data_IF_515215809094
#
_entry.id   IF_515215809094
#
_cell.length_a   1.000
_cell.length_b   1.000
_cell.length_c   1.000
_cell.angle_alpha   90.00
_cell.angle_beta   90.00
_cell.angle_gamma   90.00
#
_symmetry.space_group_name_H-M   'P 1'
#
loop_
_entity.id
_entity.type
_entity.pdbx_description
1 polymer ?
#
# COMPACT_ATOMS: atom_id res chain seq x y z
N UNK A 1 27.64 8.71 -12.73
CA UNK A 1 26.60 7.61 -13.48
C UNK A 1 27.26 6.56 -13.94
N UNK A 2 27.50 5.24 -13.80
CA UNK A 2 28.17 4.32 -14.45
C UNK A 2 26.83 3.64 -15.79
N UNK A 3 26.85 3.06 -16.55
CA UNK A 3 26.27 2.70 -17.31
C UNK A 3 25.02 2.00 -17.37
N UNK A 4 25.31 0.83 -15.85
CA UNK A 4 24.61 0.24 -15.26
C UNK A 4 23.61 0.80 -14.93
N UNK A 5 24.24 1.72 -13.71
CA UNK A 5 23.30 3.04 -13.25
C UNK A 5 22.04 3.55 -14.09
N UNK A 6 22.67 4.06 -15.53
CA UNK A 6 21.91 4.58 -16.75
C UNK A 6 20.98 3.63 -17.32
N UNK A 7 21.52 2.22 -17.32
CA UNK A 7 20.49 1.36 -18.00
C UNK A 7 19.06 1.17 -16.74
N UNK A 8 19.55 0.71 -15.74
CA UNK A 8 18.43 0.77 -14.57
C UNK A 8 17.70 1.80 -14.32
N UNK A 9 18.08 3.43 -13.91
CA UNK A 9 17.69 4.76 -14.49
C UNK A 9 16.60 4.49 -15.72
N UNK A 10 17.08 4.30 -16.56
CA UNK A 10 16.17 4.09 -18.24
C UNK A 10 14.97 3.62 -17.77
N UNK A 11 14.92 1.97 -17.45
CA UNK A 11 13.69 1.08 -17.17
C UNK A 11 12.92 1.92 -16.07
N UNK A 12 13.59 2.79 -15.29
CA UNK A 12 12.81 3.32 -14.37
C UNK A 12 11.84 4.04 -14.66
N UNK A 13 12.72 4.78 -15.62
CA UNK A 13 12.15 6.41 -16.21
C UNK A 13 10.59 5.69 -17.45
N UNK A 14 10.63 4.83 -17.64
CA UNK A 14 9.59 3.68 -18.79
C UNK A 14 8.88 3.31 -17.86
N UNK A 15 9.11 2.46 -16.72
CA UNK A 15 8.09 1.96 -15.89
C UNK A 15 7.30 3.62 -15.36
N UNK A 16 7.86 4.43 -14.98
CA UNK A 16 7.16 5.54 -14.36
C UNK A 16 5.85 6.38 -15.76
N UNK A 17 7.04 6.17 -16.69
CA UNK A 17 5.91 6.66 -17.60
C UNK A 17 4.76 5.55 -17.97
N UNK A 18 4.87 4.48 -18.20
CA UNK A 18 3.61 3.64 -18.42
C UNK A 18 2.45 3.62 -17.18
N UNK A 19 3.11 3.65 -15.94
CA UNK A 19 2.49 3.94 -14.35
C UNK A 19 1.56 5.13 -14.32
N UNK A 20 2.03 6.27 -15.15
CA UNK A 20 1.22 7.72 -15.45
C UNK A 20 0.50 8.15 -16.04
N UNK A 21 0.25 6.52 -16.98
CA UNK A 21 -0.78 6.90 -18.05
C UNK A 21 -1.97 7.20 -18.10
N UNK A 22 -2.77 7.63 -16.44
CA UNK A 22 -4.06 7.56 -16.35
C UNK A 22 -5.02 7.37 -16.91
N UNK A 23 -5.44 6.16 -17.09
CA UNK A 23 -6.18 5.84 -18.69
C UNK A 23 -7.73 6.53 -18.54
N UNK A 24 -7.86 6.71 -17.03
CA UNK A 24 -9.32 7.26 -16.75
C UNK A 24 -9.30 8.67 -16.96
N UNK A 25 -8.56 9.79 -17.14
CA UNK A 25 -8.25 10.96 -17.75
C UNK A 25 -8.37 11.88 -16.93
N UNK A 26 -8.50 11.56 -15.39
CA UNK A 26 -9.05 12.55 -14.13
C UNK A 26 -7.52 13.61 -14.01
N UNK A 27 -6.38 13.33 -14.62
CA UNK A 27 -4.94 14.18 -14.93
C UNK A 27 -5.02 13.89 -13.05
N UNK A 28 -5.39 13.12 -12.26
CA UNK A 28 -5.18 12.96 -10.46
C UNK A 28 -3.55 12.58 -10.57
N UNK A 29 -3.32 11.29 -11.02
CA UNK A 29 -1.92 10.03 -10.93
C UNK A 29 -0.94 11.15 -11.72
N UNK A 30 -1.32 11.99 -12.29
CA UNK A 30 0.30 13.04 -12.95
C UNK A 30 0.52 14.01 -12.11
N UNK A 31 -0.51 14.71 -11.25
CA UNK A 31 -0.44 15.54 -10.40
C UNK A 31 0.37 15.27 -9.29
N UNK A 32 -0.03 14.00 -8.61
CA UNK A 32 0.62 12.69 -7.57
C UNK A 32 2.11 12.53 -7.82
N UNK A 33 1.99 11.97 -9.07
CA UNK A 33 3.23 11.52 -10.06
C UNK A 33 4.61 13.08 -9.60
N UNK A 34 3.95 14.00 -10.39
CA UNK A 34 4.92 15.55 -10.61
C UNK A 34 5.66 15.42 -8.51
N UNK A 35 4.42 15.43 -7.68
CA UNK A 35 4.59 15.38 -6.38
C UNK A 35 5.75 14.72 -5.77
N UNK A 36 5.57 13.67 -6.08
CA UNK A 36 6.09 12.45 -5.53
C UNK A 36 7.86 11.80 -6.42
N UNK A 37 7.63 12.76 -7.17
CA UNK A 37 9.07 12.49 -8.25
C UNK A 37 9.87 13.81 -7.81
N UNK A 38 9.58 14.78 -7.67
CA UNK A 38 10.19 16.30 -6.84
C UNK A 38 10.64 15.50 -5.28
N UNK A 39 9.94 15.12 -4.75
CA UNK A 39 10.20 14.58 -3.21
C UNK A 39 11.06 13.68 -3.24
N UNK A 40 11.55 12.79 -4.29
CA UNK A 40 12.30 11.53 -3.87
C UNK A 40 13.68 11.89 -4.88
N UNK A 41 13.46 12.53 -6.08
CA UNK A 41 14.19 13.52 -6.93
C UNK A 41 14.89 12.28 -8.28
N UNK A 42 14.22 10.87 -7.81
CA UNK A 42 14.49 9.48 -9.00
C UNK A 42 13.72 8.99 -9.67
N UNK A 43 13.77 7.94 -10.27
CA UNK A 43 12.77 7.06 -10.99
C UNK A 43 11.66 6.95 -10.34
N UNK A 44 10.39 6.91 -9.31
CA UNK A 44 9.62 6.10 -8.34
C UNK A 44 9.86 4.96 -8.40
N UNK A 45 9.49 3.89 -9.22
CA UNK A 45 9.39 2.15 -9.52
C UNK A 45 10.91 2.17 -9.00
N UNK A 46 12.03 2.61 -9.81
CA UNK A 46 13.68 2.29 -9.29
C UNK A 46 13.35 2.44 -8.14
N UNK A 47 13.45 3.73 -7.47
CA UNK A 47 13.11 3.66 -5.97
C UNK A 47 13.25 2.86 -4.96
N UNK A 48 11.63 2.71 -5.61
CA UNK A 48 10.74 1.55 -4.47
C UNK A 48 11.67 0.32 -5.10
N UNK A 49 11.72 0.02 -5.70
CA UNK A 49 12.42 -1.21 -6.12
C UNK A 49 13.61 -1.77 -5.52
N UNK A 50 14.72 -0.58 -5.61
CA UNK A 50 16.24 -0.42 -5.14
C UNK A 50 15.60 -0.69 -3.01
N UNK A 51 14.33 0.36 -2.42
CA UNK A 51 14.35 -0.17 -1.41
C UNK A 51 13.95 -1.63 -0.89
N UNK A 52 13.47 -2.03 -1.91
CA UNK A 52 12.78 -3.52 -1.71
C UNK A 52 13.91 -4.16 -1.18
N UNK A 53 14.85 -3.96 -2.38
CA UNK A 53 16.22 -4.94 -2.75
C UNK A 53 17.67 -5.37 -1.76
N UNK A 54 17.18 -3.84 -0.95
CA UNK A 54 18.13 -3.70 -0.20
C UNK A 54 17.73 -4.23 1.04
N UNK A 55 16.52 -3.87 1.38
CA UNK A 55 15.50 -4.50 2.83
C UNK A 55 15.33 -5.83 2.97
N UNK A 56 14.98 -6.75 1.67
CA UNK A 56 14.33 -7.82 1.91
C UNK A 56 15.64 -9.06 1.60
N UNK A 57 15.44 -10.14 2.63
CA UNK A 57 16.46 -10.84 2.42
C UNK A 57 15.44 -12.56 2.34
N UNK A 58 15.88 -13.92 2.05
CA UNK A 58 15.04 -15.22 1.94
C UNK A 58 14.62 -15.59 3.18
N UNK A 59 13.62 -15.69 3.40
CA UNK A 59 12.24 -16.07 4.92
C UNK A 59 11.98 -14.78 5.37
N UNK A 60 12.04 -13.56 5.44
CA UNK A 60 11.75 -11.93 5.44
C UNK A 60 10.33 -11.86 4.72
N UNK A 61 9.24 -11.22 6.21
CA UNK A 61 8.23 -10.61 6.50
C UNK A 61 8.01 -9.86 5.72
N UNK A 62 7.30 -9.97 4.79
CA UNK A 62 6.91 -8.06 4.15
C UNK A 62 5.45 -7.96 4.56
N UNK A 63 4.85 -6.71 4.62
CA UNK A 63 3.38 -6.60 5.05
C UNK A 63 2.71 -5.59 3.79
N UNK A 64 1.86 -6.36 3.27
CA UNK A 64 1.02 -5.44 1.96
C UNK A 64 -0.26 -4.67 2.48
N UNK A 65 -0.27 -3.87 2.60
CA UNK A 65 -1.48 -3.31 3.26
C UNK A 65 -2.61 -3.02 2.48
N UNK A 66 -3.61 -3.43 1.78
CA UNK A 66 -4.08 -3.07 1.00
C UNK A 66 -6.25 -3.27 1.15
N UNK A 67 -6.84 -3.41 0.85
CA UNK A 67 -8.30 -2.66 0.93
C UNK A 67 -9.32 -2.00 0.79
N UNK A 68 -9.08 -0.75 0.05
CA UNK A 68 -9.85 0.30 -0.08
C UNK A 68 -11.32 -0.39 0.05
N UNK A 69 -12.28 0.38 0.55
CA UNK A 69 -13.59 -0.28 0.85
C UNK A 69 -14.64 0.68 -0.59
N UNK A 70 -15.15 0.32 -1.23
CA UNK A 70 -16.00 1.27 -2.31
C UNK A 70 -17.40 1.24 -2.21
N UNK A 71 -18.10 2.49 -1.83
CA UNK A 71 -18.88 2.55 -1.92
C UNK A 71 -19.77 2.29 -3.78
N UNK A 72 -21.61 2.23 -3.87
CA UNK A 72 -22.38 1.87 -2.67
C UNK A 72 -22.31 0.43 -1.82
N UNK A 73 -21.46 -0.64 -3.07
CA UNK A 73 -21.73 -1.91 -2.84
C UNK A 73 -20.83 -2.68 -1.27
N UNK A 74 -20.18 -1.46 -0.94
CA UNK A 74 -19.16 -2.10 0.30
C UNK A 74 -18.28 -2.94 0.02
N UNK A 75 -17.59 -3.30 -1.23
CA UNK A 75 -16.66 -4.28 -1.70
C UNK A 75 -15.29 -4.02 -1.51
N UNK A 76 -14.46 -4.19 -1.52
CA UNK A 76 -12.97 -3.92 -1.82
C UNK A 76 -12.79 -3.82 -3.06
N UNK A 77 -12.07 -2.46 -3.17
CA UNK A 77 -11.35 -2.50 -4.53
C UNK A 77 -10.62 -3.31 -5.25
N UNK A 78 -10.83 -3.92 -6.36
CA UNK A 78 -10.06 -4.82 -7.39
C UNK A 78 -8.67 -4.64 -7.84
N UNK A 79 -8.20 -3.28 -7.64
CA UNK A 79 -6.65 -3.07 -8.27
C UNK A 79 -5.95 -3.14 -7.44
N UNK A 80 -6.32 -2.74 -6.14
CA UNK A 80 -5.32 -3.23 -5.02
C UNK A 80 -5.33 -4.73 -4.22
N UNK A 81 -6.11 -5.16 -4.41
CA UNK A 81 -6.21 -6.57 -4.39
C UNK A 81 -6.18 -7.40 -5.16
N UNK A 82 -5.57 -7.14 -6.75
CA UNK A 82 -5.20 -8.40 -8.01
C UNK A 82 -3.81 -7.72 -7.84
N UNK A 83 -3.47 -6.67 -7.62
CA UNK A 83 -2.20 -5.74 -7.50
C UNK A 83 -1.21 -6.21 -6.00
N UNK A 84 -2.14 -6.18 -5.32
CA UNK A 84 -1.18 -7.16 -4.15
C UNK A 84 -0.59 -9.10 -4.22
N UNK A 85 -1.90 -9.40 -4.93
CA UNK A 85 -1.87 -10.78 -4.92
C UNK A 85 -0.69 -11.12 -5.97
N UNK A 86 -0.12 -9.89 -7.29
CA UNK A 86 0.64 -10.35 -8.01
C UNK A 86 2.26 -9.94 -7.86
N UNK A 87 2.52 -8.74 -6.58
CA UNK A 87 3.36 -8.54 -6.10
C UNK A 87 3.79 -9.14 -5.06
N UNK A 88 2.62 -10.04 -4.14
CA UNK A 88 3.39 -11.23 -3.32
C UNK A 88 4.07 -12.30 -3.96
N UNK A 89 3.15 -12.43 -4.97
CA UNK A 89 3.91 -13.33 -6.27
C UNK A 89 5.43 -13.03 -6.60
N UNK A 90 5.11 -12.29 -6.65
CA UNK A 90 6.43 -11.64 -7.35
C UNK A 90 8.23 -11.81 -6.06
N UNK A 91 7.24 -11.29 -4.86
CA UNK A 91 8.15 -11.04 -3.76
C UNK A 91 8.79 -12.63 -3.10
N UNK A 92 7.86 -13.42 -3.66
CA UNK A 92 8.09 -15.26 -3.22
C UNK A 92 8.95 -15.64 -4.19
N UNK A 93 9.14 -15.15 -5.89
CA UNK A 93 9.61 -15.53 -6.22
C UNK A 93 11.02 -15.34 -6.23
N UNK A 94 11.17 -13.87 -6.08
CA UNK A 94 12.13 -12.93 -6.60
C UNK A 94 13.07 -12.93 -5.74
N UNK A 95 12.86 -12.51 -4.30
CA UNK A 95 13.51 -12.81 -3.14
C UNK A 95 12.86 -13.97 -1.72
N UNK A 96 12.40 -14.82 -2.33
CA UNK A 96 12.03 -15.67 -0.99
C UNK A 96 11.42 -15.32 0.11
N UNK A 97 10.49 -14.38 0.13
CA UNK A 97 10.19 -13.62 0.92
C UNK A 97 8.76 -13.90 1.60
N UNK A 98 8.03 -13.62 2.82
CA UNK A 98 6.88 -14.18 3.02
C UNK A 98 5.60 -13.15 2.98
N UNK A 99 4.86 -12.86 2.41
CA UNK A 99 4.04 -11.57 2.42
C UNK A 99 2.95 -11.94 2.71
N UNK A 100 2.56 -10.98 3.99
CA UNK A 100 1.83 -10.90 4.60
C UNK A 100 0.50 -9.64 4.41
N UNK A 101 -0.62 -10.37 3.90
CA UNK A 101 -1.93 -9.66 3.42
C UNK A 101 -2.46 -8.63 4.79
N UNK A 102 -2.63 -7.43 4.69
CA UNK A 102 -3.16 -6.91 5.66
C UNK A 102 -4.25 -6.26 5.11
N UNK A 103 -5.57 -6.52 5.97
CA UNK A 103 -6.80 -5.79 5.01
C UNK A 103 -8.22 -6.19 5.76
N UNK A 104 -9.12 -5.38 5.56
CA UNK A 104 -10.24 -5.78 6.16
C UNK A 104 -10.77 -6.66 6.30
N UNK A 105 -11.36 -7.58 7.43
CA UNK A 105 -12.37 -8.45 7.72
C UNK A 105 -12.93 -8.83 6.29
N UNK A 106 -13.85 -7.69 5.90
CA UNK A 106 -14.88 -8.31 4.11
C UNK A 106 -13.71 -8.31 3.34
N UNK A 107 -12.91 -8.18 3.37
CA UNK A 107 -11.26 -8.61 2.25
C UNK A 107 -10.90 -10.02 2.40
N UNK A 108 -10.78 -10.52 3.19
CA UNK A 108 -10.13 -11.53 3.76
C UNK A 108 -10.52 -12.45 2.58
N UNK A 109 -11.84 -13.01 2.35
CA UNK A 109 -12.01 -13.89 1.56
C UNK A 109 -11.79 -13.79 -0.14
N UNK A 110 -12.13 -12.41 -0.86
CA UNK A 110 -11.54 -12.22 -1.76
C UNK A 110 -10.14 -12.44 -2.32
N UNK A 111 -9.38 -12.08 -1.44
CA UNK A 111 -7.63 -12.54 -0.86
C UNK A 111 -7.38 -14.00 -1.63
N UNK A 112 -8.26 -15.08 -0.44
CA UNK A 112 -7.81 -16.07 -0.38
C UNK A 112 -8.47 -16.70 -1.62
N UNK A 113 -9.56 -16.27 -2.78
CA UNK A 113 -9.87 -16.48 -3.76
C UNK A 113 -8.71 -16.20 -4.72
N UNK A 114 -8.02 -15.05 -4.44
CA UNK A 114 -6.81 -14.87 -5.53
C UNK A 114 -5.78 -15.07 -5.23
N UNK A 115 -5.13 -15.94 -4.06
CA UNK A 115 -4.29 -16.41 -4.14
C UNK A 115 -3.96 -17.64 -4.67
N UNK A 116 -4.91 -18.65 -4.69
CA UNK A 116 -5.10 -19.82 -5.52
C UNK A 116 -5.04 -19.51 -7.24
N UNK A 117 -5.64 -18.29 -7.65
CA UNK A 117 -5.15 -18.15 -9.04
C UNK A 117 -3.63 -17.68 -9.01
N UNK A 118 -3.05 -17.10 -8.05
CA UNK A 118 -1.39 -16.68 -8.31
C UNK A 118 -0.33 -17.93 -7.87
N UNK A 119 -1.04 -19.21 -7.25
CA UNK A 119 -0.27 -19.95 -7.56
C UNK A 119 0.38 -20.05 -6.07
N UNK A 120 0.07 -19.22 -5.07
CA UNK A 120 0.19 -19.18 -3.63
C UNK A 120 -0.37 -19.90 -2.76
N UNK A 121 0.36 -21.01 -1.81
CA UNK A 121 -0.48 -21.12 -0.55
C UNK A 121 -1.12 -20.29 0.28
N UNK A 122 -1.62 -20.15 0.29
CA UNK A 122 -2.39 -18.73 1.77
C UNK A 122 -2.88 -19.41 2.76
N UNK A 123 -2.26 -18.74 3.80
CA UNK A 123 -2.07 -19.31 5.26
C UNK A 123 -3.04 -18.11 6.37
N UNK A 124 -3.24 -18.20 7.71
CA UNK A 124 -3.82 -17.33 8.64
C UNK A 124 -2.94 -17.35 9.44
N UNK A 125 -1.74 -18.36 9.85
CA UNK A 125 -0.98 -18.78 10.86
C UNK A 125 -0.05 -18.19 10.15
N UNK A 126 0.96 -16.85 10.83
CA UNK A 126 2.03 -16.23 10.43
C UNK A 126 3.42 -17.79 10.61
N UNK A 127 2.67 -18.32 11.67
CA UNK A 127 3.91 -19.63 11.54
C UNK A 127 4.31 -20.41 10.16
N UNK A 128 3.18 -20.79 9.98
CA UNK A 128 2.84 -21.45 8.63
C UNK A 128 3.17 -21.17 7.68
N UNK A 129 3.49 -19.42 7.65
CA UNK A 129 3.59 -19.05 6.62
C UNK A 129 5.26 -19.04 6.15
N UNK A 130 5.97 -18.66 7.29
CA UNK A 130 7.10 -18.55 7.55
C UNK A 130 7.59 -20.29 7.02
N UNK A 131 7.20 -21.14 7.69
CA UNK A 131 7.88 -22.85 7.48
C UNK A 131 7.69 -22.92 6.22
N UNK A 132 6.53 -23.05 5.65
CA UNK A 132 5.94 -23.77 4.29
C UNK A 132 6.27 -22.63 3.02
N UNK A 133 6.89 -23.25 2.17
CA UNK A 133 7.56 -23.30 1.03
C UNK A 133 5.93 -22.36 -0.31
N UNK A 134 6.28 -21.56 -0.81
CA UNK A 134 5.16 -20.33 -2.20
C UNK A 134 4.35 -20.68 -1.32
N UNK A 135 4.45 -19.63 -0.11
CA UNK A 135 3.31 -19.54 1.08
C UNK A 135 3.18 -17.82 1.52
N UNK A 136 1.82 -17.54 1.73
CA UNK A 136 1.78 -15.93 1.59
C UNK A 136 0.64 -16.38 3.17
N UNK A 137 0.64 -15.29 3.43
CA UNK A 137 -0.66 -15.07 5.07
C UNK A 137 -1.51 -13.67 4.49
N UNK A 138 -2.53 -14.37 5.61
CA UNK A 138 -3.88 -13.14 5.21
C UNK A 138 -3.79 -12.71 6.56
N UNK A 139 -3.74 -11.58 7.46
CA UNK A 139 -4.41 -10.71 8.25
C UNK A 139 -5.57 -10.20 8.02
N UNK A 140 -6.44 -10.02 8.96
CA UNK A 140 -7.05 -9.04 9.05
C UNK A 140 -7.33 -8.35 9.90
N UNK A 141 -7.23 -6.35 9.90
CA UNK A 141 -7.07 -5.40 10.62
C UNK A 141 -8.61 -4.92 10.81
N UNK A 142 -8.30 -3.91 12.26
CA UNK A 142 -10.04 -3.67 12.74
C UNK A 142 -10.01 -2.51 12.21
N UNK A 143 -11.20 -2.18 11.80
CA UNK A 143 -11.81 -1.16 11.59
C UNK A 143 -12.29 -0.18 12.36
N UNK A 144 -11.93 -0.56 14.07
CA UNK A 144 -12.14 0.20 15.43
C UNK A 144 -10.71 0.71 15.86
N UNK A 145 -10.65 2.00 15.80
CA UNK A 145 -9.32 2.86 16.30
C UNK A 145 -9.20 2.77 17.55
N UNK A 146 -9.93 2.36 18.45
CA UNK A 146 -9.49 2.13 19.35
C UNK A 146 -9.07 0.87 20.00
N UNK A 147 -8.92 -0.37 18.71
CA UNK A 147 -8.72 -1.29 18.81
C UNK A 147 -7.44 -1.37 18.25
N UNK A 148 -7.27 -0.56 16.87
CA UNK A 148 -6.04 -0.75 15.97
C UNK A 148 -4.34 -0.55 16.64
N UNK A 149 -3.88 0.27 17.67
CA UNK A 149 -2.54 0.08 18.18
C UNK A 149 -2.24 -1.35 18.69
N UNK A 150 -3.33 -1.94 20.02
CA UNK A 150 -3.49 -2.91 20.22
C UNK A 150 -3.33 -4.38 19.34
N UNK A 151 -4.18 -3.84 18.09
CA UNK A 151 -3.92 -4.96 17.11
C UNK A 151 -2.89 -5.15 16.14
N UNK A 152 -2.26 -4.26 16.07
CA UNK A 152 -1.22 -3.29 15.14
C UNK A 152 0.55 -4.45 16.79
N UNK A 153 0.13 -4.18 17.74
CA UNK A 153 1.46 -4.41 18.26
C UNK A 153 1.49 -6.29 18.82
N UNK A 154 -0.09 -6.66 18.56
CA UNK A 154 -0.15 -8.20 18.59
C UNK A 154 0.56 -8.83 17.44
N UNK A 155 0.04 -8.19 16.16
CA UNK A 155 0.85 -8.00 14.54
C UNK A 155 2.36 -8.41 14.77
N UNK A 156 2.46 -7.38 15.00
CA UNK A 156 4.38 -7.08 15.29
C UNK A 156 4.77 -7.91 16.07
N UNK A 157 4.12 -8.49 17.45
CA UNK A 157 4.91 -9.64 18.50
C UNK A 157 4.70 -11.14 17.51
N UNK A 158 3.96 -11.39 16.44
CA UNK A 158 4.04 -12.59 15.62
C UNK A 158 5.39 -12.37 14.71
N UNK A 159 6.09 -11.48 14.29
CA UNK A 159 6.93 -11.35 13.70
C UNK A 159 7.27 -9.48 12.98
N UNK A 160 8.40 -9.00 12.78
CA UNK A 160 8.84 -8.00 12.59
C UNK A 160 8.83 -7.85 10.80
N UNK A 161 8.37 -7.02 9.91
CA UNK A 161 8.41 -7.22 8.62
C UNK A 161 9.85 -6.30 8.37
N UNK A 162 10.50 -7.12 7.34
CA UNK A 162 11.41 -5.94 6.59
C UNK A 162 11.31 -4.97 5.89
N UNK A 163 10.02 -4.68 5.23
CA UNK A 163 9.71 -3.65 4.89
C UNK A 163 7.92 -4.12 4.79
N UNK A 164 7.07 -2.93 4.73
CA UNK A 164 6.26 -2.50 4.54
C UNK A 164 5.50 -1.62 3.12
N UNK A 165 4.68 -2.57 2.00
CA UNK A 165 4.35 -1.75 1.55
C UNK A 165 2.37 -1.51 1.37
N UNK A 166 1.93 -0.46 1.25
CA UNK A 166 0.66 0.29 0.54
C UNK A 166 0.32 -0.15 -0.42
N UNK A 167 -0.91 -0.84 -0.85
CA UNK A 167 -1.11 -0.68 -2.40
C UNK A 167 -3.01 -0.24 -2.29
N UNK A 168 -3.56 0.72 -2.93
CA UNK A 168 -4.18 1.19 -2.48
C UNK A 168 -5.24 1.00 -1.26
N UNK A 169 -5.00 0.82 0.30
CA UNK A 169 -4.99 1.28 1.24
C UNK A 169 -5.47 2.83 2.14
N UNK A 170 -6.57 2.69 2.40
CA UNK A 170 -7.42 4.29 2.73
C UNK A 170 -6.30 4.79 3.72
N UNK A 171 -6.02 6.25 3.22
CA UNK A 171 -5.19 7.01 4.60
C UNK A 171 -6.17 7.84 4.93
N UNK A 172 -6.01 8.08 6.60
CA UNK A 172 -6.59 9.11 6.92
C UNK A 172 -5.92 10.55 7.03
N UNK A 173 -6.68 11.44 6.93
CA UNK A 173 -6.18 12.74 6.84
C UNK A 173 -5.52 13.30 8.52
N UNK A 174 -5.21 14.78 8.30
CA UNK A 174 -4.59 15.21 9.41
C UNK A 174 -5.82 15.48 10.83
N UNK A 175 -7.03 14.99 10.45
CA UNK A 175 -8.21 15.35 12.04
C UNK A 175 -8.73 13.70 11.96
N UNK A 176 -8.08 12.48 11.39
CA UNK A 176 -8.36 11.43 11.70
C UNK A 176 -9.45 10.50 10.79
N UNK A 177 -9.88 11.77 10.04
CA UNK A 177 -10.83 10.99 9.15
C UNK A 177 -10.14 10.39 7.77
N UNK A 178 -11.28 9.23 7.41
CA UNK A 178 -10.96 9.00 5.78
C UNK A 178 -11.97 9.07 4.90
N UNK A 179 -11.53 9.63 3.55
CA UNK A 179 -12.47 9.96 2.78
C UNK A 179 -12.21 9.22 1.54
N UNK A 180 -12.76 9.16 0.90
CA UNK A 180 -13.61 8.61 -0.66
C UNK A 180 -12.74 9.69 -1.93
N UNK A 181 -12.30 9.51 -2.84
CA UNK A 181 -12.07 10.19 -3.86
C UNK A 181 -13.21 11.61 -3.66
N UNK A 182 -14.83 11.28 -3.53
CA UNK A 182 -15.51 12.45 -3.66
C UNK A 182 -15.74 13.30 -2.66
N UNK A 183 -14.79 13.07 -1.39
CA UNK A 183 -14.83 13.68 -0.26
C UNK A 183 -16.03 13.47 0.80
N UNK A 184 -16.30 11.91 0.71
CA UNK A 184 -17.23 11.05 1.85
C UNK A 184 -16.30 10.44 2.85
N UNK A 185 -17.03 10.91 3.86
CA UNK A 185 -16.25 10.34 4.93
C UNK A 185 -16.45 9.02 5.14
N UNK A 186 -15.86 8.02 4.51
CA UNK A 186 -15.86 6.90 4.58
C UNK A 186 -15.02 5.94 5.56
N UNK A 187 -14.84 6.46 7.18
CA UNK A 187 -14.08 5.93 7.90
C UNK A 187 -14.81 4.96 8.64
N UNK A 188 -16.00 4.82 8.89
CA UNK A 188 -16.61 3.48 9.22
C UNK A 188 -16.44 2.42 8.67
N UNK A 189 -15.64 2.35 7.57
CA UNK A 189 -15.92 1.62 6.67
C UNK A 189 -14.15 1.05 6.40
N UNK A 190 -13.38 1.69 6.62
CA UNK A 190 -11.98 1.46 6.15
C UNK A 190 -11.15 0.81 7.42
N UNK A 191 -10.29 -0.23 7.33
CA UNK A 191 -9.57 -0.59 8.31
C UNK A 191 -8.64 0.67 8.58
N UNK A 192 -8.04 0.84 9.85
CA UNK A 192 -7.20 1.30 11.02
C UNK A 192 -6.18 1.04 10.37
N UNK A 193 -5.38 0.34 9.23
CA UNK A 193 -4.11 -0.17 8.79
C UNK A 193 -2.71 1.33 8.77
N UNK A 194 -3.07 2.27 8.73
CA UNK A 194 -2.42 4.16 8.78
C UNK A 194 -1.71 3.73 10.26
N UNK A 195 -2.33 2.78 11.24
CA UNK A 195 -1.82 2.98 12.91
C UNK A 195 -0.77 2.03 12.41
N UNK A 196 -0.81 1.09 11.90
CA UNK A 196 0.55 0.08 11.72
C UNK A 196 1.63 0.66 10.84
N UNK A 197 0.46 1.25 9.67
CA UNK A 197 1.64 1.67 8.76
C UNK A 197 2.86 2.68 9.59
N UNK A 198 2.00 3.52 10.29
CA UNK A 198 3.20 5.03 11.23
C UNK A 198 4.10 4.30 12.31
N UNK A 199 3.34 3.03 12.76
CA UNK A 199 3.94 2.35 13.87
C UNK A 199 5.42 1.33 13.58
N UNK A 200 5.19 0.91 12.15
CA UNK A 200 6.65 0.06 11.27
C UNK A 200 7.49 1.63 10.90
N UNK A 201 6.67 2.51 10.31
CA UNK A 201 7.85 3.63 10.07
C UNK A 201 8.66 4.57 10.89
N UNK A 202 7.78 4.38 12.28
CA UNK A 202 8.65 5.37 13.47
C UNK A 202 9.85 4.15 13.74
N UNK A 203 9.56 2.82 13.47
CA UNK A 203 10.73 2.02 14.08
C UNK A 203 11.97 1.39 12.70
N UNK A 204 11.60 2.08 11.67
CA UNK A 204 12.66 2.35 10.72
C UNK A 204 11.95 1.24 9.78
N UNK A 205 10.98 0.66 9.78
CA UNK A 205 10.96 -0.33 8.42
C UNK A 205 10.89 0.28 7.19
N UNK A 206 11.53 -0.14 6.20
CA UNK A 206 11.55 0.59 4.94
C UNK A 206 10.19 0.46 4.36
N UNK A 207 9.64 1.43 4.12
CA UNK A 207 7.90 1.67 3.05
C UNK A 207 7.85 2.18 1.65
N UNK A 208 7.13 1.70 1.44
CA UNK A 208 6.75 1.81 -0.35
C UNK A 208 4.92 2.28 -0.13
N UNK A 209 4.47 3.05 -1.03
CA UNK A 209 3.25 3.50 -0.89
C UNK A 209 2.89 3.74 -2.91
N UNK A 210 1.48 3.25 -3.04
CA UNK A 210 0.93 3.35 -4.07
C UNK A 210 -0.02 3.52 -3.98
N UNK A 211 -0.71 5.01 -4.57
CA UNK A 211 -2.24 5.47 -4.59
C UNK A 211 -2.20 5.99 -5.93
N UNK A 212 -3.47 6.30 -6.52
CA UNK A 212 -4.14 7.16 -7.49
C UNK A 212 -4.82 8.33 -7.47
N UNK A 213 -5.39 8.48 -6.20
CA UNK A 213 -6.45 9.60 -6.08
C UNK A 213 -5.57 10.83 -4.81
N UNK A 214 -4.89 10.01 -3.90
CA UNK A 214 -4.34 11.61 -2.78
C UNK A 214 -4.88 10.92 -1.59
N UNK A 215 -5.68 9.93 -1.70
CA UNK A 215 -6.62 9.60 0.10
C UNK A 215 -5.91 8.45 0.75
N UNK A 216 -4.70 7.58 -0.39
CA UNK A 216 -4.17 6.86 0.24
C UNK A 216 -3.20 6.82 1.01
N UNK A 217 -3.05 5.43 2.31
CA UNK A 217 -1.63 5.65 2.67
C UNK A 217 0.13 6.19 1.91
N UNK A 218 0.69 6.87 2.80
CA UNK A 218 1.87 6.93 1.98
C UNK A 218 1.67 8.71 1.23
N UNK A 219 0.75 8.97 0.85
CA UNK A 219 0.18 10.33 0.06
C UNK A 219 0.09 11.47 1.15
N UNK A 220 0.81 11.34 2.29
CA UNK A 220 0.88 12.67 3.44
C UNK A 220 2.13 12.89 2.93
N UNK A 221 3.50 12.09 2.49
CA UNK A 221 4.71 12.47 2.16
C UNK A 221 4.89 13.80 1.46
N UNK A 222 3.37 13.75 0.40
CA UNK A 222 3.34 14.99 -0.36
C UNK A 222 2.16 16.18 -0.22
N UNK A 223 1.54 15.76 0.79
CA UNK A 223 0.41 16.31 1.26
C UNK A 223 0.43 18.04 0.58
N UNK A 224 1.24 19.10 0.78
CA UNK A 224 0.78 20.55 0.30
C UNK A 224 0.95 20.53 -1.15
N UNK A 225 1.47 19.33 -1.64
CA UNK A 225 1.36 19.49 -3.25
C UNK A 225 -0.15 18.77 -3.35
N UNK A 226 -0.71 17.76 -2.90
CA UNK A 226 -2.00 17.53 -3.05
C UNK A 226 -3.12 18.57 -3.09
N UNK A 227 -2.85 19.74 -1.36
CA UNK A 227 -3.98 20.34 -1.23
C UNK A 227 -3.29 21.54 -2.42
N UNK A 228 -2.60 21.79 -3.02
CA UNK A 228 -2.40 22.82 -3.70
C UNK A 228 -2.84 22.85 -5.60
N UNK A 229 -2.67 21.26 -5.88
CA UNK A 229 -3.12 21.03 -6.63
C UNK A 229 -4.32 19.80 -7.39
N UNK A 230 -4.23 19.12 -6.40
CA UNK A 230 -5.36 18.41 -6.51
C UNK A 230 -7.00 18.64 -6.45
N UNK A 231 -8.05 18.91 -7.15
CA UNK A 231 -8.94 20.15 -7.54
C UNK A 231 -10.01 19.51 -6.48
N UNK A 232 -10.03 18.14 -6.05
CA UNK A 232 -10.90 17.61 -4.91
C UNK A 232 -9.94 18.45 -3.38
N UNK A 233 -9.41 19.09 -2.82
CA UNK A 233 -9.02 19.20 -1.92
C UNK A 233 -8.96 20.85 -1.89
N UNK A 234 -8.65 21.17 -3.06
CA UNK A 234 -8.48 22.61 -3.09
C UNK A 234 -10.07 23.38 -2.58
N UNK A 235 -11.07 23.04 -3.17
CA UNK A 235 -12.59 23.76 -2.80
C UNK A 235 -12.80 23.21 -1.14
N UNK A 236 -12.43 22.30 -0.13
CA UNK A 236 -13.07 22.32 0.96
C UNK A 236 -14.50 21.71 1.24
N UNK A 237 -14.61 20.86 0.11
CA UNK A 237 -15.47 19.77 0.41
C UNK A 237 -16.24 18.61 1.33
N UNK A 238 -15.57 18.57 2.08
CA UNK A 238 -15.23 17.54 3.25
C UNK A 238 -15.94 18.65 4.29
N UNK A 239 -16.63 18.22 5.49
CA UNK A 239 -17.51 18.66 6.35
C UNK A 239 -16.13 18.78 7.91
N UNK A 240 -15.57 18.13 7.29
CA UNK A 240 -13.85 17.82 8.76
C UNK A 240 -13.16 18.85 8.63
N UNK A 241 -13.02 19.95 7.49
CA UNK A 241 -12.30 21.11 7.40
C UNK A 241 -10.92 20.65 7.08
N UNK A 242 -10.68 19.25 6.24
CA UNK A 242 -9.28 19.28 6.15
C UNK A 242 -8.59 19.93 5.16
#
# INVERSE_FOLDING_TARGET
MNRDELEKRNVGENLDALMNLDPRGYGVCRILYAGSRKATGEPLTMHAAQTLVDAIKPGDLVYILTGFVLLPHKVPEMDGMVSSMLLARALVLAFGAKPIIVCPEDSVQAVKNCAAVVGLHIYEDIADVLELPMSMGVQRFTKDVSRAGDEADALLAQGMPAAVISIEAPGANDVGVYHNAGGLDVSALEAKSVVLWEKLRALGVPSVAIGDLGNEIGMGKIADHIRSFVPFTAHGECSCGC
#
